data_IF_781212704179
#
_entry.id   IF_781212704179
#
_cell.length_a   1.000
_cell.length_b   1.000
_cell.length_c   1.000
_cell.angle_alpha   90.00
_cell.angle_beta   90.00
_cell.angle_gamma   90.00
#
_symmetry.space_group_name_H-M   'P 1'
#
loop_
_entity.id
_entity.type
_entity.pdbx_description
1 polymer ?
#
# COMPACT_ATOMS: atom_id res chain seq x y z
N UNK A 1 -31.78 14.64 -16.14
CA UNK A 1 -30.69 13.76 -16.09
C UNK A 1 -30.42 13.45 -14.73
N UNK A 2 -30.50 12.51 -13.62
CA UNK A 2 -30.26 12.12 -12.67
C UNK A 2 -29.49 11.78 -12.17
N UNK A 3 -28.41 12.80 -11.09
CA UNK A 3 -27.46 12.45 -10.52
C UNK A 3 -26.42 11.35 -10.71
N UNK A 4 -25.14 11.46 -10.62
CA UNK A 4 -24.60 10.93 -9.12
C UNK A 4 -23.50 11.79 -8.53
N UNK A 5 -23.29 12.96 -7.97
CA UNK A 5 -22.48 13.35 -7.47
C UNK A 5 -21.53 12.29 -6.36
N UNK A 6 -20.29 11.55 -6.62
CA UNK A 6 -19.58 11.07 -5.72
C UNK A 6 -17.75 12.07 -5.46
N UNK A 7 -18.61 13.48 -4.97
CA UNK A 7 -17.91 13.88 -3.76
C UNK A 7 -17.49 12.73 -2.91
N UNK A 8 -16.15 12.43 -2.66
CA UNK A 8 -15.75 12.11 -0.98
C UNK A 8 -14.83 13.48 -0.79
N UNK A 9 -15.30 14.21 -0.19
CA UNK A 9 -14.47 15.05 0.79
C UNK A 9 -14.49 14.34 2.06
N UNK A 10 -13.61 14.52 2.74
CA UNK A 10 -13.19 13.82 4.27
C UNK A 10 -12.03 12.52 4.14
N UNK A 11 -11.15 12.87 4.01
CA UNK A 11 -10.33 12.12 5.61
C UNK A 11 -9.50 13.19 6.11
N UNK A 12 -9.43 14.60 6.86
CA UNK A 12 -8.21 14.40 7.45
C UNK A 12 -7.87 13.43 8.32
N UNK A 13 -6.56 12.97 8.09
CA UNK A 13 -5.86 12.18 8.16
C UNK A 13 -5.17 12.65 9.42
N UNK A 14 -6.26 11.88 10.45
CA UNK A 14 -5.91 12.10 11.88
C UNK A 14 -4.04 11.07 11.74
N UNK A 15 -3.41 11.79 13.00
CA UNK A 15 -2.22 11.47 12.70
C UNK A 15 -2.02 10.11 13.28
N UNK A 16 -1.71 8.94 12.16
CA UNK A 16 -1.54 7.73 12.40
C UNK A 16 -0.44 7.82 13.73
N UNK A 17 -0.89 7.74 14.55
CA UNK A 17 0.19 7.26 15.74
C UNK A 17 0.85 5.86 15.63
N UNK A 18 2.53 6.25 15.66
CA UNK A 18 3.27 5.24 15.11
C UNK A 18 3.06 4.17 15.89
N UNK A 19 2.71 3.38 15.03
CA UNK A 19 3.08 1.42 15.61
C UNK A 19 4.60 1.38 16.00
N UNK A 20 4.79 0.91 17.06
CA UNK A 20 5.98 0.91 18.09
C UNK A 20 7.19 -0.32 17.93
N UNK A 21 6.75 -1.44 16.40
CA UNK A 21 7.63 -2.32 16.21
C UNK A 21 7.94 -2.56 14.92
N UNK A 22 8.30 -1.16 14.00
CA UNK A 22 8.98 -1.06 12.55
C UNK A 22 10.52 -1.06 13.24
N UNK A 23 11.00 -2.38 13.49
CA UNK A 23 12.24 -2.88 12.99
C UNK A 23 12.15 -3.30 11.07
N UNK A 24 11.89 -2.18 10.46
CA UNK A 24 12.15 -2.51 9.38
C UNK A 24 13.75 -2.81 9.48
N UNK A 25 14.27 -4.26 8.90
CA UNK A 25 15.45 -4.23 8.76
C UNK A 25 16.17 -3.48 7.47
N UNK A 26 17.04 -2.20 7.94
CA UNK A 26 17.50 -1.50 6.79
C UNK A 26 18.22 -1.82 6.17
N UNK A 27 17.11 -2.61 4.58
CA UNK A 27 17.96 -3.04 3.32
C UNK A 27 19.03 -1.24 3.13
N UNK A 28 20.35 -1.48 3.75
CA UNK A 28 20.63 -0.05 3.45
C UNK A 28 21.25 0.04 1.98
N UNK A 29 20.94 0.90 1.12
CA UNK A 29 21.37 1.52 0.18
C UNK A 29 20.64 1.59 -1.51
N UNK A 30 19.70 0.50 -1.77
CA UNK A 30 19.05 0.63 -2.97
C UNK A 30 17.74 1.43 -2.92
N UNK A 31 17.79 2.11 -4.22
CA UNK A 31 17.22 3.27 -4.68
C UNK A 31 15.70 3.10 -4.09
N UNK A 32 14.77 3.76 -3.40
CA UNK A 32 13.34 2.94 -3.42
C UNK A 32 12.81 2.77 -5.02
N UNK A 33 13.26 3.39 -5.83
CA UNK A 33 12.30 3.55 -6.92
C UNK A 33 12.81 2.30 -7.91
N UNK A 34 13.86 1.50 -7.35
CA UNK A 34 14.07 0.27 -7.81
C UNK A 34 13.40 -0.80 -7.14
N UNK A 35 13.17 -0.85 -5.89
CA UNK A 35 12.72 -2.11 -4.89
C UNK A 35 11.43 -2.00 -5.00
N UNK A 36 10.51 -1.56 -6.14
CA UNK A 36 9.56 -1.90 -6.25
C UNK A 36 9.08 -0.72 -7.64
N UNK A 37 8.27 -1.85 -8.58
CA UNK A 37 7.50 -1.65 -10.14
C UNK A 37 6.33 -0.58 -10.02
N UNK A 38 6.12 0.04 -10.81
CA UNK A 38 5.25 0.80 -10.72
C UNK A 38 3.41 0.64 -10.76
N UNK A 39 3.40 -1.10 -10.84
CA UNK A 39 2.37 -1.70 -10.32
C UNK A 39 1.95 -2.05 -9.00
N UNK A 40 3.38 -2.06 -8.75
CA UNK A 40 3.63 -2.64 -7.10
C UNK A 40 3.57 -1.19 -6.30
N UNK A 41 3.81 0.10 -6.26
CA UNK A 41 3.36 1.39 -6.08
C UNK A 41 2.18 1.24 -6.34
N UNK A 42 1.48 0.95 -7.33
CA UNK A 42 -0.16 1.17 -7.52
C UNK A 42 -0.87 0.62 -6.04
N UNK A 43 -0.16 -0.77 -6.62
CA UNK A 43 -1.25 -1.48 -5.31
C UNK A 43 -0.79 -1.20 -3.90
N UNK A 44 0.55 -0.87 -3.17
CA UNK A 44 0.39 0.22 -2.07
C UNK A 44 -0.36 1.06 -1.86
N UNK A 45 -0.28 1.95 -3.10
CA UNK A 45 -0.91 3.35 -3.02
C UNK A 45 -2.46 3.09 -2.28
N UNK A 46 -2.90 2.11 -3.37
CA UNK A 46 -4.54 1.57 -3.16
C UNK A 46 -4.34 0.73 -1.56
N UNK A 47 -3.17 0.35 -1.07
CA UNK A 47 -3.85 0.01 0.56
C UNK A 47 -3.67 0.94 1.55
N UNK A 48 -3.00 2.08 0.86
CA UNK A 48 -2.59 3.27 1.90
C UNK A 48 -3.87 3.84 2.02
N UNK A 49 -4.50 4.25 0.60
CA UNK A 49 -6.12 4.37 0.71
C UNK A 49 -6.59 3.54 2.07
N UNK A 50 -6.46 2.61 2.24
CA UNK A 50 -7.24 1.83 3.40
C UNK A 50 -7.95 0.65 2.78
N UNK A 51 -7.81 0.48 1.28
CA UNK A 51 -8.89 -0.39 1.03
C UNK A 51 -8.71 -1.49 0.98
N UNK A 52 -9.68 -2.79 1.08
CA UNK A 52 -9.37 -3.82 1.37
C UNK A 52 -9.02 -4.70 -0.18
N UNK A 53 -8.47 -5.97 0.12
CA UNK A 53 -7.93 -6.86 -1.20
C UNK A 53 -9.14 -7.26 -2.38
N UNK A 54 -10.31 -7.10 -1.85
CA UNK A 54 -11.30 -7.00 -2.82
C UNK A 54 -11.86 -6.03 -3.20
N UNK A 55 -11.32 -4.92 -2.42
CA UNK A 55 -11.77 -3.62 -3.72
C UNK A 55 -10.53 -3.52 -4.46
N UNK A 56 -9.55 -3.80 -4.03
CA UNK A 56 -8.57 -3.59 -5.03
C UNK A 56 -8.09 -4.72 -5.66
N UNK A 57 -8.73 -5.65 -5.60
CA UNK A 57 -9.03 -6.57 -6.49
C UNK A 57 -9.87 -6.33 -7.73
N UNK A 58 -11.09 -6.15 -7.54
CA UNK A 58 -12.29 -5.47 -8.77
C UNK A 58 -11.36 -3.77 -9.17
N UNK A 59 -11.01 -3.15 -8.61
CA UNK A 59 -10.47 -1.68 -8.79
C UNK A 59 -9.42 -2.28 -9.79
N UNK A 60 -8.23 -2.95 -9.98
CA UNK A 60 -7.52 -3.41 -10.44
C UNK A 60 -7.47 -4.23 -11.77
N UNK A 61 -9.10 -5.06 -11.63
CA UNK A 61 -9.38 -6.44 -12.64
C UNK A 61 -8.80 -7.86 -12.33
N UNK A 62 -8.42 -7.41 -10.84
CA UNK A 62 -7.59 -9.04 -10.78
C UNK A 62 -8.36 -9.69 -9.71
N UNK A 63 -7.91 -10.88 -9.68
CA UNK A 63 -8.74 -12.09 -8.75
C UNK A 63 -8.30 -11.69 -7.35
N UNK A 64 -8.94 -11.61 -6.08
CA UNK A 64 -8.75 -11.73 -4.67
C UNK A 64 -7.25 -12.67 -4.64
N UNK A 65 -7.09 -13.44 -5.28
CA UNK A 65 -5.62 -14.70 -4.87
C UNK A 65 -4.66 -13.85 -5.79
N UNK A 66 -4.48 -13.20 -6.54
CA UNK A 66 -3.45 -12.51 -7.60
C UNK A 66 -2.92 -11.31 -6.10
N UNK A 67 -4.06 -10.77 -5.82
CA UNK A 67 -3.83 -9.53 -5.31
C UNK A 67 -3.08 -9.75 -3.34
N UNK A 68 -3.58 -11.07 -3.07
CA UNK A 68 -2.67 -11.94 -1.70
C UNK A 68 -1.57 -11.94 -2.13
N UNK A 69 -1.19 -12.68 -3.24
CA UNK A 69 -0.11 -13.22 -3.62
C UNK A 69 0.56 -12.29 -4.03
N UNK A 70 0.52 -11.00 -4.79
CA UNK A 70 1.45 -9.93 -4.60
C UNK A 70 1.73 -8.94 -3.80
N UNK A 71 1.00 -8.81 -2.70
CA UNK A 71 1.02 -8.36 -1.11
C UNK A 71 1.84 -9.40 -0.32
N UNK A 72 2.34 -10.58 -0.66
CA UNK A 72 3.26 -11.63 0.40
C UNK A 72 4.54 -11.18 -0.61
N UNK A 73 4.74 -11.08 -1.85
CA UNK A 73 5.69 -11.12 -2.07
C UNK A 73 6.09 -9.51 -1.93
N UNK A 74 5.24 -8.25 -2.27
CA UNK A 74 6.04 -7.16 -1.29
C UNK A 74 6.95 -7.11 -0.06
N UNK A 75 5.69 -8.07 1.21
CA UNK A 75 6.35 -8.44 2.38
C UNK A 75 7.41 -9.40 2.42
N UNK A 76 7.40 -9.96 1.61
CA UNK A 76 9.15 -10.77 1.35
C UNK A 76 10.08 -10.50 0.76
N UNK A 77 10.07 -9.11 -0.15
CA UNK A 77 10.92 -8.19 -0.39
C UNK A 77 11.27 -7.50 0.46
N UNK A 78 10.61 -7.16 1.66
CA UNK A 78 11.42 -5.87 2.24
C UNK A 78 11.33 -6.74 3.62
N UNK A 79 11.05 -8.06 3.67
CA UNK A 79 11.44 -8.97 5.16
C UNK A 79 10.45 -8.53 5.90
N UNK A 80 9.33 -7.91 5.67
CA UNK A 80 8.26 -7.74 6.64
C UNK A 80 6.80 -8.56 6.79
N UNK A 81 6.07 -8.43 7.34
CA UNK A 81 5.45 -9.48 8.48
C UNK A 81 3.72 -9.27 7.67
N UNK A 82 3.82 -7.83 7.33
CA UNK A 82 2.46 -7.20 6.67
C UNK A 82 2.12 -6.08 6.02
N UNK A 83 1.45 -6.29 5.10
CA UNK A 83 1.60 -5.12 4.13
C UNK A 83 0.84 -3.91 4.70
N UNK A 84 0.51 -3.71 5.79
CA UNK A 84 0.90 -2.29 6.44
C UNK A 84 2.16 -1.91 6.65
N UNK A 85 3.43 -2.77 7.37
CA UNK A 85 4.57 -2.36 7.29
C UNK A 85 5.18 -1.96 6.15
N UNK A 86 4.56 -2.27 4.63
CA UNK A 86 5.35 -2.00 3.35
C UNK A 86 4.37 -0.47 3.23
N UNK A 87 3.04 -0.58 3.48
CA UNK A 87 2.67 0.97 3.45
C UNK A 87 3.37 1.67 3.97
N UNK A 88 3.44 1.68 5.31
CA UNK A 88 4.65 2.59 6.26
C UNK A 88 5.58 2.63 5.78
N UNK A 89 6.82 1.68 5.49
CA UNK A 89 7.99 1.69 4.79
C UNK A 89 7.70 2.99 3.57
N UNK A 90 6.72 2.64 2.66
CA UNK A 90 6.36 3.70 1.47
C UNK A 90 6.47 4.76 1.42
N UNK A 91 5.40 5.11 2.36
CA UNK A 91 4.92 6.33 2.81
C UNK A 91 6.30 7.29 3.50
N UNK A 92 7.18 6.40 4.69
CA UNK A 92 7.73 7.13 4.77
C UNK A 92 9.25 7.59 3.47
N UNK A 93 8.95 7.27 2.73
CA UNK A 93 10.10 7.34 1.70
C UNK A 93 9.43 8.47 0.57
N UNK A 94 8.26 8.70 0.54
CA UNK A 94 7.70 9.51 0.13
C UNK A 94 7.06 8.97 -1.61
N UNK A 95 7.30 7.52 -1.54
CA UNK A 95 6.87 7.01 -2.74
C UNK A 95 5.26 7.31 -3.10
N UNK A 96 4.79 7.29 -1.84
CA UNK A 96 3.49 7.13 -2.46
C UNK A 96 2.55 8.28 -1.53
#
# INVERSE_FOLDING_TARGET
>A
MTMNRFSAALAERAPVRPVPHLRVCPVASDDPRRVFSADELTLISLFADGLCIEAIARRLDLSDRTVRRRSRALCDRLGVSSTIQVVAWAARRQLI
#
